data_IF_765980875349
#
_entry.id   IF_765980875349
#
_cell.length_a   1.000
_cell.length_b   1.000
_cell.length_c   1.000
_cell.angle_alpha   90.00
_cell.angle_beta   90.00
_cell.angle_gamma   90.00
#
_symmetry.space_group_name_H-M   'P 1'
#
loop_
_entity.id
_entity.type
_entity.pdbx_description
1 polymer ?
#
# COMPACT_ATOMS: atom_id res chain seq x y z
N UNK A 1 2.52 21.68 -3.38
CA UNK A 1 2.81 20.49 -4.27
C UNK A 1 1.61 19.42 -3.59
N UNK A 2 0.10 19.49 -4.35
CA UNK A 2 -0.78 18.20 -4.05
C UNK A 2 -0.10 16.94 -4.71
N UNK A 3 -0.14 16.09 -3.92
CA UNK A 3 0.65 15.20 -3.97
C UNK A 3 -1.05 14.04 -4.60
N UNK A 4 -0.97 14.06 -5.95
CA UNK A 4 -2.11 13.22 -7.00
C UNK A 4 -1.72 11.62 -6.01
N UNK A 5 -2.49 11.52 -5.49
CA UNK A 5 -2.80 9.77 -4.55
C UNK A 5 -3.62 9.61 -5.87
N UNK A 6 -3.18 8.36 -6.54
CA UNK A 6 -4.10 7.30 -7.66
C UNK A 6 -4.71 6.56 -6.57
N UNK A 7 -6.40 6.42 -7.14
CA UNK A 7 -7.10 5.15 -6.22
C UNK A 7 -6.45 4.06 -5.70
N UNK A 8 -5.50 3.56 -6.58
CA UNK A 8 -4.61 2.29 -6.10
C UNK A 8 -3.88 3.23 -4.89
N UNK A 9 -2.78 4.03 -5.08
CA UNK A 9 -2.15 4.29 -3.56
C UNK A 9 -3.32 4.63 -2.23
N UNK A 10 -4.23 4.99 -2.85
CA UNK A 10 -5.52 5.40 -1.69
C UNK A 10 -6.13 3.68 -0.79
N UNK A 11 -6.06 2.86 -1.36
CA UNK A 11 -6.69 1.99 -1.43
C UNK A 11 -5.50 1.10 -0.10
N UNK A 12 -4.36 1.04 -0.51
CA UNK A 12 -2.90 0.60 0.40
C UNK A 12 -2.81 1.88 1.52
N UNK A 13 -3.17 3.14 1.30
CA UNK A 13 -2.99 3.74 2.20
C UNK A 13 -4.29 3.66 3.48
N UNK A 14 -5.60 2.86 2.78
CA UNK A 14 -6.88 3.20 3.30
C UNK A 14 -6.39 1.50 4.10
N UNK A 15 -5.80 0.36 4.19
CA UNK A 15 -5.41 -0.96 4.89
C UNK A 15 -4.34 -0.03 5.97
N UNK A 16 -3.83 0.34 5.63
CA UNK A 16 -2.68 1.07 6.70
C UNK A 16 -3.28 1.81 7.73
N UNK A 17 -4.16 2.29 7.09
CA UNK A 17 -4.89 3.12 8.36
C UNK A 17 -5.25 2.23 8.96
N UNK A 18 -5.98 1.32 8.63
CA UNK A 18 -7.25 0.43 9.07
C UNK A 18 -6.83 -0.63 10.24
N UNK A 19 -5.39 -1.16 9.52
CA UNK A 19 -4.83 -2.28 10.18
C UNK A 19 -3.18 -1.98 11.21
N UNK A 20 -2.86 -0.59 10.95
CA UNK A 20 -1.48 0.36 11.42
C UNK A 20 -0.59 0.14 10.82
N UNK A 21 0.49 -0.49 11.57
CA UNK A 21 1.46 -0.99 11.21
C UNK A 21 1.69 -2.72 10.46
N UNK A 22 1.41 -2.23 9.43
CA UNK A 22 0.69 -3.80 8.18
C UNK A 22 2.28 -3.89 7.49
N UNK A 23 2.10 -5.43 7.47
CA UNK A 23 3.77 -5.68 6.60
C UNK A 23 3.12 -5.69 4.91
N UNK A 24 3.98 -5.35 3.97
CA UNK A 24 3.40 -5.70 2.65
C UNK A 24 2.94 -6.48 2.09
N UNK A 25 3.23 -7.96 2.58
CA UNK A 25 2.71 -9.17 2.35
C UNK A 25 1.01 -9.07 2.79
N UNK A 26 0.93 -8.42 3.61
CA UNK A 26 -0.48 -8.70 4.36
C UNK A 26 -1.45 -7.54 3.65
N UNK A 27 -0.73 -6.58 2.99
CA UNK A 27 -1.43 -5.20 2.18
C UNK A 27 -2.02 -5.79 0.83
N UNK A 28 -0.76 -6.97 0.41
CA UNK A 28 -1.40 -7.52 -0.36
C UNK A 28 -2.27 -8.40 -0.32
N UNK A 29 -2.35 -9.56 0.75
CA UNK A 29 -3.62 -10.43 0.93
C UNK A 29 -4.80 -9.93 1.46
N UNK A 30 -4.85 -8.48 1.75
CA UNK A 30 -6.06 -7.90 2.22
C UNK A 30 -6.53 -7.14 0.96
N UNK A 31 -6.17 -6.79 -0.03
CA UNK A 31 -6.35 -6.32 -1.31
C UNK A 31 -6.71 -6.80 -2.39
N UNK A 32 -5.86 -8.48 -1.87
CA UNK A 32 -6.07 -9.62 -3.00
C UNK A 32 -7.61 -10.15 -2.48
N UNK A 33 -8.12 -10.25 -1.50
CA UNK A 33 -9.17 -10.42 -1.24
C UNK A 33 -10.34 -9.71 -1.41
N UNK A 34 -10.23 -8.03 -1.24
CA UNK A 34 -11.27 -6.93 -0.86
C UNK A 34 -12.61 -6.71 -2.25
N UNK A 35 -10.51 -6.37 -3.45
CA UNK A 35 -10.55 -5.93 -4.59
C UNK A 35 -10.24 -6.61 -5.39
N UNK A 36 -9.79 -8.30 -5.29
CA UNK A 36 -9.31 -9.15 -6.42
C UNK A 36 -7.74 -8.51 -6.94
N UNK A 37 -7.05 -7.70 -6.35
CA UNK A 37 -5.66 -7.08 -6.44
C UNK A 37 -4.50 -8.62 -6.79
N UNK A 38 -3.83 -7.86 -7.58
CA UNK A 38 -2.63 -9.29 -7.59
C UNK A 38 -1.89 -8.46 -6.96
N UNK A 39 -0.94 -9.99 -6.11
CA UNK A 39 0.36 -9.30 -5.04
C UNK A 39 1.25 -8.72 -5.89
N UNK A 40 1.50 -8.53 -7.43
CA UNK A 40 2.63 -8.18 -8.22
C UNK A 40 2.27 -6.15 -8.41
N UNK A 41 1.14 -6.09 -8.31
CA UNK A 41 0.33 -5.14 -8.51
C UNK A 41 0.43 -4.27 -7.30
N UNK A 42 0.09 -5.18 -5.89
CA UNK A 42 0.29 -4.28 -4.82
C UNK A 42 1.38 -4.09 -4.31
N UNK A 43 2.88 -4.56 -4.81
CA UNK A 43 3.93 -4.68 -4.32
C UNK A 43 4.43 -3.38 -5.47
N UNK A 44 4.47 -3.11 -6.42
CA UNK A 44 4.76 -2.10 -7.61
C UNK A 44 4.05 -0.92 -7.08
N UNK A 45 2.77 -0.73 -6.55
CA UNK A 45 2.03 0.45 -6.16
C UNK A 45 2.83 1.07 -4.61
N UNK A 46 3.00 -0.17 -4.06
CA UNK A 46 3.95 0.30 -2.39
C UNK A 46 4.89 1.05 -2.84
N UNK A 47 5.69 0.38 -4.03
CA UNK A 47 6.84 0.91 -4.08
C UNK A 47 6.64 2.09 -4.58
N UNK A 48 5.79 2.45 -5.54
CA UNK A 48 5.84 4.01 -6.04
C UNK A 48 5.10 5.00 -4.92
N UNK A 49 4.17 4.14 -3.69
CA UNK A 49 3.83 5.37 -2.72
C UNK A 49 5.13 5.43 -1.64
N UNK A 50 5.83 4.69 -1.70
CA UNK A 50 7.31 4.65 -0.80
C UNK A 50 7.93 5.78 -1.83
N UNK A 51 7.91 5.74 -3.33
CA UNK A 51 8.62 6.63 -3.99
C UNK A 51 8.13 7.74 -4.06
N UNK A 52 6.91 8.27 -3.80
CA UNK A 52 6.14 9.35 -3.51
C UNK A 52 6.08 10.19 -2.41
N UNK A 53 6.82 9.61 -1.49
CA UNK A 53 6.94 9.64 0.06
C UNK A 53 5.20 9.56 0.41
N UNK A 54 4.49 8.96 0.34
CA UNK A 54 3.08 8.61 0.93
C UNK A 54 3.54 7.94 1.93
N UNK A 55 3.77 7.36 1.98
CA UNK A 55 4.48 5.67 2.91
C UNK A 55 5.69 5.81 3.32
N UNK A 56 6.06 5.58 4.11
CA UNK A 56 7.41 4.84 5.04
C UNK A 56 7.22 3.29 5.72
N UNK A 57 8.04 2.61 4.93
CA UNK A 57 8.54 1.04 5.15
C UNK A 57 9.75 1.39 5.93
N UNK A 58 9.36 0.89 6.90
CA UNK A 58 10.22 0.78 8.17
C UNK A 58 10.35 -0.95 8.29
N UNK A 59 11.72 -1.61 7.86
CA UNK A 59 11.75 -3.24 8.40
C UNK A 59 11.84 -3.64 9.35
N UNK A 60 11.58 -4.46 10.11
CA UNK A 60 11.60 -4.65 11.32
C UNK A 60 12.61 -5.18 11.62
N UNK A 61 13.85 -4.76 12.50
CA UNK A 61 15.09 -5.42 12.72
C UNK A 61 14.88 -6.56 14.13
#
# INVERSE_FOLDING_TARGET
>A
MQVKLFDSELHVMNVLWKNGDTTAKEIAQILGGEIGWNVNTTYTVIKKCVAKGAIERREPN
#
